data_IF_315581832776
#
_entry.id   IF_315581832776
#
_cell.length_a   1.000
_cell.length_b   1.000
_cell.length_c   1.000
_cell.angle_alpha   90.00
_cell.angle_beta   90.00
_cell.angle_gamma   90.00
#
_symmetry.space_group_name_H-M   'P 1'
#
loop_
_entity.id
_entity.type
_entity.pdbx_description
1 polymer ?
#
# COMPACT_ATOMS: atom_id res chain seq x y z
N UNK A 1 -39.83 28.32 32.92
CA UNK A 1 -38.44 28.08 33.56
C UNK A 1 -37.73 29.13 33.38
N UNK A 2 -37.42 29.38 34.55
CA UNK A 2 -36.13 30.89 34.69
C UNK A 2 -34.85 30.40 34.08
N UNK A 3 -34.37 31.48 33.39
CA UNK A 3 -33.08 31.22 32.87
C UNK A 3 -32.36 32.15 33.89
N UNK A 4 -31.49 31.36 34.65
CA UNK A 4 -30.80 31.91 35.97
C UNK A 4 -29.60 32.78 34.83
N UNK A 5 -29.44 34.02 35.05
CA UNK A 5 -28.55 34.96 34.18
C UNK A 5 -27.56 34.69 35.29
N UNK A 6 -26.07 33.73 35.12
CA UNK A 6 -24.44 33.92 36.11
C UNK A 6 -23.97 35.54 36.12
N UNK A 7 -24.23 35.93 37.09
CA UNK A 7 -23.59 37.23 37.02
C UNK A 7 -22.21 36.74 37.09
N UNK A 8 -20.96 37.21 36.32
CA UNK A 8 -19.61 37.19 36.02
C UNK A 8 -19.08 38.05 37.45
N UNK A 9 -18.20 37.51 38.49
CA UNK A 9 -17.76 38.25 39.67
C UNK A 9 -16.65 38.53 39.36
N UNK A 10 -16.21 39.83 40.17
CA UNK A 10 -14.97 40.45 39.84
C UNK A 10 -13.48 39.49 40.30
N UNK A 11 -12.64 38.45 39.23
CA UNK A 11 -12.06 37.86 38.97
C UNK A 11 -11.56 36.97 38.11
N UNK A 12 -12.75 36.98 36.96
CA UNK A 12 -13.11 36.17 35.70
C UNK A 12 -11.78 36.89 34.74
N UNK A 13 -10.63 37.44 35.38
CA UNK A 13 -9.54 37.85 34.07
C UNK A 13 -8.80 35.65 34.62
N UNK A 14 -9.29 35.71 33.13
CA UNK A 14 -8.87 34.67 32.50
C UNK A 14 -7.65 34.81 31.98
N UNK A 15 -6.12 34.96 32.18
CA UNK A 15 -5.47 35.19 31.00
C UNK A 15 -5.57 34.12 29.61
N UNK A 16 -4.85 34.56 28.55
CA UNK A 16 -5.01 33.90 27.12
C UNK A 16 -4.21 32.67 27.50
N UNK A 17 -5.40 31.44 27.38
CA UNK A 17 -4.34 30.20 28.15
C UNK A 17 -2.73 30.26 27.59
N UNK A 18 -1.63 30.32 28.26
CA UNK A 18 -0.67 29.58 28.31
C UNK A 18 -0.49 28.88 26.95
N UNK A 19 0.20 28.86 25.85
CA UNK A 19 0.52 27.88 25.08
C UNK A 19 0.45 26.60 25.36
N UNK A 20 0.19 25.31 24.87
CA UNK A 20 0.52 24.33 25.18
C UNK A 20 2.30 24.03 25.92
N UNK A 21 3.37 24.51 25.12
CA UNK A 21 4.37 24.24 25.19
C UNK A 21 5.11 25.00 26.52
N UNK A 22 4.30 26.27 26.73
CA UNK A 22 4.47 27.35 28.09
C UNK A 22 4.19 26.45 29.36
N UNK A 23 2.92 25.96 28.75
CA UNK A 23 2.33 24.78 30.08
C UNK A 23 3.00 23.93 30.81
N UNK A 24 3.72 23.32 29.52
CA UNK A 24 4.96 22.46 30.12
C UNK A 24 6.63 22.50 30.28
N UNK A 25 6.84 23.87 29.73
CA UNK A 25 7.96 24.55 30.08
C UNK A 25 7.83 24.97 31.96
N UNK A 26 6.94 25.04 32.03
CA UNK A 26 6.59 25.68 33.67
C UNK A 26 6.89 24.36 34.72
N UNK A 27 5.47 22.96 34.01
CA UNK A 27 5.35 22.04 34.44
C UNK A 27 7.17 21.39 35.03
N UNK A 28 7.39 21.35 33.76
CA UNK A 28 8.92 20.50 33.75
C UNK A 28 9.97 21.39 33.61
N UNK A 29 10.12 22.42 35.08
CA UNK A 29 11.17 22.89 34.29
C UNK A 29 12.25 21.74 35.42
N UNK A 30 12.28 21.32 36.50
CA UNK A 30 12.91 20.40 36.98
C UNK A 30 13.81 19.67 36.22
N UNK A 31 12.71 19.46 34.56
CA UNK A 31 13.92 18.11 33.88
C UNK A 31 14.77 19.30 32.73
N UNK A 32 14.43 19.81 32.79
CA UNK A 32 15.77 21.18 32.30
C UNK A 32 16.45 22.01 32.92
N UNK A 33 16.71 21.60 34.61
CA UNK A 33 17.51 21.59 35.17
C UNK A 33 18.31 20.30 35.26
N UNK A 34 17.94 19.49 35.78
CA UNK A 34 18.72 17.86 35.50
C UNK A 34 19.44 17.89 34.29
N UNK A 35 18.37 18.18 32.64
CA UNK A 35 19.89 17.67 31.52
C UNK A 35 21.16 19.34 31.78
N UNK A 36 20.65 20.42 32.31
CA UNK A 36 21.70 21.20 32.25
C UNK A 36 22.55 20.99 33.08
N UNK A 37 22.48 20.57 34.17
CA UNK A 37 23.43 19.97 35.08
C UNK A 37 24.04 18.60 35.01
N UNK A 38 23.65 17.64 34.16
CA UNK A 38 24.63 16.29 33.69
C UNK A 38 25.12 17.26 31.95
N UNK A 39 24.99 18.20 31.56
CA UNK A 39 25.41 18.57 30.36
C UNK A 39 26.90 19.48 31.02
N UNK A 40 26.33 20.47 32.12
CA UNK A 40 27.62 20.65 32.61
C UNK A 40 28.90 19.76 32.86
N UNK A 41 28.44 18.55 33.87
CA UNK A 41 28.93 17.31 33.96
C UNK A 41 29.83 16.60 32.78
N UNK A 42 28.92 16.17 31.60
CA UNK A 42 29.60 16.00 30.60
C UNK A 42 30.82 17.04 29.86
N UNK A 43 29.91 17.89 30.06
CA UNK A 43 31.78 19.49 29.62
C UNK A 43 33.00 19.30 30.27
N UNK A 44 32.57 18.97 31.09
CA UNK A 44 33.88 18.35 32.77
C UNK A 44 34.66 17.05 32.02
N UNK A 45 34.04 15.75 31.80
CA UNK A 45 34.27 14.61 31.68
C UNK A 45 35.15 14.20 30.74
N UNK A 46 36.45 13.51 31.09
CA UNK A 46 37.56 13.44 30.10
C UNK A 46 36.75 12.87 28.79
N UNK A 47 37.57 13.54 27.78
CA UNK A 47 37.63 12.94 26.42
C UNK A 47 38.39 11.79 25.73
N UNK A 48 39.32 11.42 26.86
CA UNK A 48 39.95 9.95 26.41
C UNK A 48 39.76 9.48 27.81
N UNK A 49 39.80 8.44 27.73
CA UNK A 49 40.04 7.23 28.89
C UNK A 49 41.75 6.78 28.99
N UNK A 50 42.20 7.51 29.95
CA UNK A 50 43.51 6.50 30.23
C UNK A 50 43.88 6.22 31.08
N UNK A 51 42.88 6.19 32.16
CA UNK A 51 42.67 5.40 33.54
C UNK A 51 41.75 4.69 33.94
N UNK A 52 41.58 3.92 35.26
CA UNK A 52 40.28 3.38 35.67
C UNK A 52 39.49 4.22 35.80
N UNK A 53 39.55 4.70 36.83
CA UNK A 53 39.19 5.82 37.26
C UNK A 53 38.25 6.90 36.32
N UNK A 54 39.03 6.90 35.21
CA UNK A 54 38.31 7.82 33.98
C UNK A 54 36.92 7.15 33.37
N UNK A 55 37.42 5.83 33.60
CA UNK A 55 36.59 4.37 33.10
C UNK A 55 35.22 5.01 33.79
N UNK A 56 35.43 4.63 35.29
CA UNK A 56 34.25 4.44 36.40
C UNK A 56 33.48 6.11 36.11
N UNK A 57 34.11 7.67 36.29
CA UNK A 57 33.43 9.03 36.23
C UNK A 57 32.95 8.40 34.59
N UNK A 58 33.26 8.35 33.35
CA UNK A 58 32.23 8.21 32.33
C UNK A 58 31.07 6.80 32.66
N UNK A 59 31.30 5.60 33.00
CA UNK A 59 30.54 5.10 32.94
C UNK A 59 29.42 5.57 34.66
N UNK A 60 29.53 6.35 35.41
CA UNK A 60 28.41 6.62 36.08
C UNK A 60 27.90 7.71 35.22
N UNK A 61 28.32 8.72 34.54
CA UNK A 61 27.51 10.30 33.47
C UNK A 61 26.96 9.07 32.90
N UNK A 62 27.61 8.38 32.35
CA UNK A 62 26.50 7.39 31.16
C UNK A 62 25.33 6.96 31.91
N UNK A 63 25.41 5.99 33.21
CA UNK A 63 24.29 5.67 33.69
C UNK A 63 23.12 6.64 34.06
N UNK A 64 24.07 8.24 34.61
CA UNK A 64 23.01 8.81 35.01
C UNK A 64 22.41 9.83 33.68
N UNK A 65 22.78 9.27 33.03
CA UNK A 65 22.22 10.45 31.26
C UNK A 65 21.12 9.71 31.06
N UNK A 66 21.58 8.04 31.20
CA UNK A 66 20.44 6.75 30.74
C UNK A 66 19.56 6.66 31.83
N UNK A 67 19.33 6.79 32.94
CA UNK A 67 18.44 7.46 34.15
C UNK A 67 17.47 8.58 33.57
N UNK A 68 18.28 9.58 33.40
CA UNK A 68 17.48 10.74 33.19
C UNK A 68 16.65 10.83 31.94
N UNK A 69 17.64 9.92 30.57
CA UNK A 69 16.85 9.60 29.77
C UNK A 69 15.23 8.71 29.87
N UNK A 70 15.26 8.07 30.19
CA UNK A 70 14.21 7.14 30.79
C UNK A 70 12.82 7.99 31.39
N UNK A 71 13.55 8.63 32.57
CA UNK A 71 12.95 9.47 33.34
C UNK A 71 11.87 10.50 32.39
N UNK A 72 12.78 11.13 31.59
CA UNK A 72 11.96 12.07 30.52
C UNK A 72 11.02 11.16 29.52
N UNK A 73 11.47 10.00 29.35
CA UNK A 73 10.25 9.29 28.68
C UNK A 73 9.45 8.85 28.81
N UNK A 74 9.17 8.43 30.20
CA UNK A 74 8.26 8.25 30.65
C UNK A 74 6.88 9.26 31.13
N UNK A 75 7.70 10.75 31.68
CA UNK A 75 7.22 11.59 31.58
C UNK A 75 6.24 12.17 30.32
N UNK A 76 6.77 12.06 29.20
CA UNK A 76 6.70 12.26 28.16
C UNK A 76 5.68 11.29 27.70
N UNK A 77 6.08 10.28 27.88
CA UNK A 77 4.64 9.64 27.22
C UNK A 77 3.51 9.31 28.52
N UNK A 78 3.87 9.16 29.77
CA UNK A 78 2.63 9.61 30.56
C UNK A 78 1.94 11.15 30.46
N UNK A 79 2.29 12.37 29.75
CA UNK A 79 1.39 13.67 29.80
C UNK A 79 1.13 13.34 28.46
N UNK A 80 1.39 12.25 27.37
CA UNK A 80 1.10 12.44 26.05
C UNK A 80 -0.37 11.50 25.90
N UNK A 81 -0.84 10.40 27.00
CA UNK A 81 -1.39 9.38 27.15
C UNK A 81 -2.30 9.73 27.10
N UNK A 82 -3.07 10.72 27.75
CA UNK A 82 -4.27 11.11 28.00
C UNK A 82 -4.86 11.86 26.28
N UNK A 83 -4.31 12.46 25.86
CA UNK A 83 -4.57 12.95 24.46
C UNK A 83 -4.74 11.97 23.31
N UNK A 84 -4.04 11.03 23.33
CA UNK A 84 -3.64 9.72 22.62
C UNK A 84 -5.01 8.93 23.03
N UNK A 85 -5.38 8.97 24.01
CA UNK A 85 -6.28 8.15 24.53
C UNK A 85 -7.75 8.30 24.20
N UNK A 86 -7.90 9.84 24.09
CA UNK A 86 -8.70 11.24 23.65
C UNK A 86 -8.62 10.58 21.90
N UNK A 87 -7.93 10.68 21.43
CA UNK A 87 -7.59 10.53 20.28
C UNK A 87 -8.26 9.35 19.58
N UNK A 88 -7.90 8.24 19.74
CA UNK A 88 -8.06 7.04 19.95
C UNK A 88 -9.54 6.72 20.07
N UNK A 89 -10.21 7.59 21.18
CA UNK A 89 -11.67 7.20 21.30
C UNK A 89 -12.44 8.00 20.02
N UNK A 90 -11.76 9.15 19.56
CA UNK A 90 -12.57 9.70 18.45
C UNK A 90 -12.39 8.99 17.30
N UNK A 91 -11.38 8.12 17.32
CA UNK A 91 -11.14 7.27 15.93
C UNK A 91 -11.87 6.33 15.79
N UNK A 92 -11.84 5.59 17.33
CA UNK A 92 -12.71 4.35 17.14
C UNK A 92 -14.40 5.17 17.22
N UNK A 93 -14.82 5.78 17.44
CA UNK A 93 -16.31 6.45 17.70
C UNK A 93 -16.55 6.76 15.95
N UNK A 94 -15.61 7.14 14.92
CA UNK A 94 -15.83 7.65 13.72
C UNK A 94 -15.38 6.43 12.84
N UNK A 95 -14.48 4.97 13.21
CA UNK A 95 -14.27 4.31 12.89
C UNK A 95 -15.42 2.81 12.65
N UNK A 96 -16.54 2.95 13.50
CA UNK A 96 -17.72 2.44 13.01
C UNK A 96 -18.30 2.78 12.14
N UNK A 97 -18.85 3.91 12.07
CA UNK A 97 -19.40 4.38 11.29
C UNK A 97 -18.72 4.40 9.39
N UNK A 98 -17.16 4.54 9.38
CA UNK A 98 -16.73 4.78 8.21
C UNK A 98 -16.43 3.20 7.98
N UNK A 99 -16.56 1.93 8.97
CA UNK A 99 -15.80 0.29 8.43
C UNK A 99 -17.27 -0.16 8.18
N UNK A 100 -18.32 0.22 8.53
CA UNK A 100 -19.63 0.13 8.11
C UNK A 100 -19.97 0.86 6.53
N UNK A 101 -19.53 1.78 6.41
CA UNK A 101 -19.60 2.39 5.02
C UNK A 101 -19.14 1.80 4.14
N UNK A 102 -17.67 1.62 4.43
CA UNK A 102 -17.22 0.65 3.42
C UNK A 102 -17.37 -0.65 3.33
N UNK A 103 -17.94 -1.54 4.29
CA UNK A 103 -18.69 -2.52 3.76
C UNK A 103 -19.23 -2.87 2.92
N UNK A 104 -20.43 -1.75 2.89
CA UNK A 104 -21.56 -1.08 2.07
C UNK A 104 -21.00 -1.00 0.96
N UNK A 105 -19.77 -0.16 0.63
CA UNK A 105 -19.29 0.20 -0.94
C UNK A 105 -18.18 -1.05 -0.96
N UNK A 106 -17.92 -1.84 -0.62
CA UNK A 106 -17.27 -2.90 -1.32
C UNK A 106 -18.37 -4.41 -1.62
N UNK A 107 -19.32 -4.20 -0.78
CA UNK A 107 -20.49 -4.70 -1.19
C UNK A 107 -21.19 -4.94 -2.73
N UNK A 108 -21.79 -3.30 -2.90
CA UNK A 108 -21.76 -3.12 -4.18
C UNK A 108 -21.38 -2.62 -5.60
N UNK A 109 -19.95 -2.55 -5.07
CA UNK A 109 -18.83 -2.38 -5.74
C UNK A 109 -17.87 -3.74 -6.23
N UNK A 110 -18.10 -5.21 -5.36
CA UNK A 110 -18.38 -6.42 -6.25
C UNK A 110 -19.69 -6.99 -6.54
N UNK A 111 -20.66 -6.25 -6.52
CA UNK A 111 -21.97 -6.78 -7.55
C UNK A 111 -21.69 -5.74 -9.09
N UNK A 112 -21.08 -4.75 -9.00
CA UNK A 112 -20.80 -3.94 -10.07
C UNK A 112 -19.35 -4.63 -10.66
N UNK A 113 -18.03 -5.15 -10.12
CA UNK A 113 -17.55 -5.58 -10.62
C UNK A 113 -17.82 -7.30 -11.47
N UNK A 114 -18.74 -7.85 -10.49
CA UNK A 114 -19.06 -9.06 -11.50
C UNK A 114 -20.10 -8.50 -12.43
N UNK A 115 -20.64 -7.70 -12.58
CA UNK A 115 -21.72 -7.22 -13.86
C UNK A 115 -21.02 -6.73 -14.95
N UNK A 116 -19.81 -6.30 -14.69
CA UNK A 116 -18.84 -5.82 -15.55
C UNK A 116 -18.06 -6.80 -16.38
N UNK A 117 -17.60 -7.91 -15.01
CA UNK A 117 -17.07 -9.19 -16.06
C UNK A 117 -17.67 -10.06 -16.57
N UNK A 118 -19.36 -10.08 -16.41
CA UNK A 118 -20.58 -10.77 -16.88
C UNK A 118 -20.15 -10.22 -18.33
N UNK A 119 -20.31 -8.87 -18.86
CA UNK A 119 -20.60 -7.88 -19.55
C UNK A 119 -20.04 -7.85 -20.85
N UNK A 120 -18.70 -8.21 -20.07
CA UNK A 120 -17.38 -8.38 -20.82
C UNK A 120 -17.41 -9.64 -21.47
N UNK A 121 -17.42 -10.75 -20.97
CA UNK A 121 -17.79 -11.93 -21.11
C UNK A 121 -18.48 -12.64 -22.32
N UNK A 122 -20.06 -11.54 -21.99
CA UNK A 122 -20.95 -11.53 -23.09
C UNK A 122 -20.34 -10.94 -24.02
N UNK A 123 -19.96 -9.92 -24.26
CA UNK A 123 -19.51 -8.90 -25.42
C UNK A 123 -18.39 -9.74 -26.03
N UNK A 124 -18.13 -10.07 -25.19
CA UNK A 124 -16.57 -11.36 -26.25
C UNK A 124 -16.97 -12.25 -26.69
N UNK A 125 -17.61 -13.07 -26.11
CA UNK A 125 -18.40 -14.25 -26.79
C UNK A 125 -19.58 -13.63 -27.62
N UNK A 126 -19.97 -12.94 -27.94
CA UNK A 126 -20.53 -12.24 -29.25
C UNK A 126 -19.80 -11.67 -30.43
N UNK A 127 -18.76 -11.34 -29.87
CA UNK A 127 -17.74 -10.97 -30.86
C UNK A 127 -17.01 -12.42 -31.81
N UNK A 128 -16.63 -12.84 -30.68
CA UNK A 128 -16.50 -14.52 -31.35
C UNK A 128 -17.03 -15.35 -31.89
N UNK A 129 -18.45 -15.19 -31.71
CA UNK A 129 -19.78 -15.82 -32.29
C UNK A 129 -19.77 -14.67 -33.79
N UNK A 130 -19.86 -13.93 -33.97
CA UNK A 130 -19.71 -12.78 -34.94
C UNK A 130 -18.10 -13.56 -35.96
N UNK A 131 -17.16 -13.21 -35.32
CA UNK A 131 -16.16 -13.80 -36.46
C UNK A 131 -16.00 -15.23 -36.93
N UNK A 132 -16.77 -16.23 -35.62
CA UNK A 132 -16.62 -17.57 -36.60
C UNK A 132 -18.01 -17.85 -37.58
N UNK A 133 -18.82 -16.68 -37.31
CA UNK A 133 -19.67 -16.47 -38.40
C UNK A 133 -19.59 -15.88 -39.95
N UNK A 134 -18.65 -15.29 -39.55
CA UNK A 134 -17.66 -14.59 -41.14
C UNK A 134 -17.02 -15.13 -41.39
N UNK A 135 -15.99 -16.06 -40.87
CA UNK A 135 -15.24 -17.08 -41.13
C UNK A 135 -15.65 -18.50 -41.81
N UNK A 136 -17.06 -18.86 -41.49
CA UNK A 136 -17.81 -20.19 -41.90
C UNK A 136 -18.34 -19.18 -43.02
N UNK A 137 -19.25 -18.11 -43.09
CA UNK A 137 -19.28 -17.68 -44.96
C UNK A 137 -18.16 -17.44 -45.37
N UNK A 138 -16.92 -17.34 -45.27
CA UNK A 138 -16.56 -17.05 -46.42
C UNK A 138 -15.73 -18.51 -46.80
N UNK A 139 -15.43 -19.39 -45.80
CA UNK A 139 -15.32 -20.67 -45.96
C UNK A 139 -16.60 -21.24 -47.20
N UNK A 140 -17.69 -20.89 -47.37
CA UNK A 140 -18.59 -21.57 -48.09
C UNK A 140 -18.86 -20.73 -49.24
N UNK A 141 -18.78 -19.92 -49.15
CA UNK A 141 -18.02 -18.97 -50.33
C UNK A 141 -17.05 -19.36 -51.49
N UNK A 142 -16.08 -19.59 -50.52
CA UNK A 142 -14.77 -20.10 -51.68
C UNK A 142 -15.10 -21.40 -51.95
N UNK A 143 -16.05 -22.28 -51.20
CA UNK A 143 -16.23 -23.64 -51.78
C UNK A 143 -17.20 -23.81 -52.77
N UNK A 144 -18.33 -22.51 -52.81
CA UNK A 144 -19.10 -22.85 -54.10
C UNK A 144 -18.33 -22.00 -55.33
N UNK A 145 -17.28 -20.97 -55.14
CA UNK A 145 -16.48 -20.92 -56.58
C UNK A 145 -15.73 -22.09 -56.87
N UNK A 146 -15.07 -22.96 -55.58
CA UNK A 146 -13.92 -23.71 -56.40
C UNK A 146 -14.92 -24.82 -57.09
N UNK A 147 -16.35 -25.00 -56.91
CA UNK A 147 -17.28 -25.73 -57.67
C UNK A 147 -17.42 -25.68 -58.65
N UNK A 148 -17.86 -24.20 -58.72
CA UNK A 148 -18.39 -23.87 -59.98
C UNK A 148 -17.25 -23.71 -60.95
N UNK A 149 -15.35 -23.32 -60.45
CA UNK A 149 -14.83 -23.59 -61.49
C UNK A 149 -14.19 -24.64 -62.26
N UNK A 150 -14.74 -26.05 -61.02
CA UNK A 150 -14.50 -27.34 -61.43
C UNK A 150 -15.54 -27.92 -62.70
N UNK A 151 -16.46 -27.01 -62.32
CA UNK A 151 -18.12 -27.21 -63.12
C UNK A 151 -17.57 -26.37 -64.55
N UNK A 152 -16.67 -25.44 -64.46
CA UNK A 152 -16.57 -24.46 -65.94
C UNK A 152 -17.65 -23.72 -65.81
N UNK A 153 -18.28 -23.28 -64.78
CA UNK A 153 -19.06 -21.78 -64.47
C UNK A 153 -18.47 -20.64 -64.24
N UNK A 154 -17.85 -20.00 -64.84
CA UNK A 154 -16.59 -18.77 -64.66
C UNK A 154 -17.24 -17.66 -64.08
N UNK A 155 -18.14 -17.68 -64.87
CA UNK A 155 -19.39 -15.95 -64.40
C UNK A 155 -19.65 -16.43 -63.00
N UNK A 156 -19.30 -17.82 -62.42
CA UNK A 156 -20.63 -17.86 -60.87
C UNK A 156 -19.36 -18.01 -60.19
N UNK A 157 -18.43 -18.80 -60.23
CA UNK A 157 -16.75 -18.60 -59.85
C UNK A 157 -16.31 -17.04 -59.72
N UNK A 158 -16.29 -16.51 -60.09
CA UNK A 158 -15.82 -15.15 -60.13
C UNK A 158 -16.74 -14.03 -59.26
N UNK A 159 -18.18 -14.29 -59.07
CA UNK A 159 -19.20 -13.65 -58.60
C UNK A 159 -18.82 -13.97 -57.10
N UNK A 160 -18.46 -15.55 -56.29
CA UNK A 160 -18.97 -16.01 -55.71
C UNK A 160 -16.78 -15.84 -55.04
N UNK A 161 -15.59 -15.93 -55.70
CA UNK A 161 -15.16 -15.27 -55.52
C UNK A 161 -14.85 -13.96 -54.78
N UNK A 162 -15.54 -12.71 -55.50
CA UNK A 162 -15.54 -11.61 -55.46
C UNK A 162 -16.17 -11.80 -53.65
N UNK A 163 -17.56 -12.63 -53.35
CA UNK A 163 -18.23 -12.73 -51.87
C UNK A 163 -17.33 -13.23 -51.22
N UNK A 164 -16.61 -14.07 -51.42
CA UNK A 164 -15.73 -14.39 -50.76
C UNK A 164 -14.12 -13.86 -50.05
N UNK A 165 -13.81 -12.82 -50.63
CA UNK A 165 -12.91 -11.60 -50.63
C UNK A 165 -14.00 -10.66 -49.66
N UNK A 166 -14.79 -10.55 -49.74
CA UNK A 166 -15.26 -9.45 -48.81
C UNK A 166 -15.66 -10.14 -47.41
N UNK A 167 -16.12 -10.96 -47.70
CA UNK A 167 -16.06 -12.43 -46.29
C UNK A 167 -15.19 -12.37 -45.78
N UNK A 168 -14.48 -12.66 -46.25
CA UNK A 168 -13.11 -12.85 -45.38
C UNK A 168 -12.09 -11.57 -44.82
N UNK A 169 -12.41 -10.07 -45.42
CA UNK A 169 -12.25 -8.82 -44.85
C UNK A 169 -13.41 -8.79 -43.67
N UNK A 170 -14.59 -9.39 -43.40
CA UNK A 170 -15.45 -9.03 -42.93
C UNK A 170 -15.01 -9.98 -41.64
N UNK A 171 -14.44 -10.99 -41.99
CA UNK A 171 -13.96 -12.03 -40.68
C UNK A 171 -12.52 -11.46 -40.12
N UNK A 172 -11.77 -10.68 -40.90
CA UNK A 172 -10.42 -9.54 -40.24
C UNK A 172 -10.70 -9.00 -39.95
N UNK A 173 -11.87 -8.25 -39.69
CA UNK A 173 -12.40 -7.06 -39.26
C UNK A 173 -12.92 -7.57 -37.55
N UNK A 174 -13.88 -8.23 -37.91
CA UNK A 174 -14.44 -9.33 -36.55
C UNK A 174 -13.64 -9.85 -35.76
N UNK A 175 -12.40 -10.25 -36.46
CA UNK A 175 -11.60 -10.97 -35.46
C UNK A 175 -10.32 -10.35 -34.63
N UNK A 176 -10.49 -8.89 -35.56
CA UNK A 176 -9.24 -7.82 -34.84
C UNK A 176 -9.77 -6.95 -33.51
N UNK A 177 -11.70 -7.12 -34.05
CA UNK A 177 -12.47 -6.51 -32.88
C UNK A 177 -12.55 -7.42 -31.67
N UNK A 178 -12.70 -8.76 -31.58
CA UNK A 178 -12.69 -9.78 -30.58
C UNK A 178 -11.61 -9.59 -30.04
N UNK A 179 -10.49 -9.40 -30.25
CA UNK A 179 -9.17 -9.45 -29.61
C UNK A 179 -8.71 -8.00 -29.32
N UNK A 180 -9.35 -6.33 -29.81
CA UNK A 180 -9.93 -5.40 -28.93
C UNK A 180 -9.75 -5.33 -27.61
N UNK A 181 -8.98 -4.66 -26.59
CA UNK A 181 -9.00 -4.45 -24.94
C UNK A 181 -10.55 -4.27 -24.26
N UNK A 182 -10.75 -5.21 -23.41
CA UNK A 182 -11.73 -5.20 -22.56
C UNK A 182 -12.06 -3.93 -22.07
N UNK A 183 -11.38 -2.64 -21.82
CA UNK A 183 -11.67 -0.85 -21.53
C UNK A 183 -11.98 -0.48 -22.54
N UNK A 184 -12.68 -1.02 -23.57
CA UNK A 184 -13.63 -0.26 -24.00
C UNK A 184 -14.55 -0.65 -24.72
N UNK A 185 -15.20 -2.67 -23.85
CA UNK A 185 -16.47 -3.27 -23.79
C UNK A 185 -17.00 -2.19 -22.61
N UNK A 186 -16.81 -1.34 -22.10
CA UNK A 186 -17.69 -1.51 -20.51
C UNK A 186 -17.74 0.16 -20.54
N UNK A 187 -18.27 1.06 -21.25
CA UNK A 187 -18.58 2.51 -21.24
C UNK A 187 -20.12 2.35 -21.09
N UNK A 188 -20.56 3.17 -19.83
CA UNK A 188 -22.34 2.62 -19.95
C UNK A 188 -22.62 3.95 -18.88
N UNK A 189 -23.33 4.84 -19.35
CA UNK A 189 -23.31 5.91 -18.27
C UNK A 189 -24.89 5.66 -18.18
N UNK A 190 -24.79 5.98 -16.77
CA UNK A 190 -26.19 5.23 -15.97
C UNK A 190 -27.41 6.25 -15.85
N UNK A 191 -28.58 6.03 -16.02
CA UNK A 191 -29.68 6.92 -15.61
C UNK A 191 -29.17 8.48 -14.55
N UNK A 192 -28.75 8.32 -13.45
CA UNK A 192 -28.34 8.59 -12.28
C UNK A 192 -27.50 9.64 -12.86
N UNK A 193 -26.39 9.75 -14.37
CA UNK A 193 -25.38 10.30 -14.47
C UNK A 193 -23.93 10.02 -14.10
N UNK A 194 -23.87 8.88 -13.71
CA UNK A 194 -22.89 8.06 -12.97
C UNK A 194 -22.30 7.44 -14.46
N UNK A 195 -20.84 7.27 -14.35
CA UNK A 195 -20.12 6.68 -15.70
C UNK A 195 -19.51 5.39 -14.87
N UNK A 196 -19.77 4.46 -15.38
CA UNK A 196 -19.35 3.27 -14.91
C UNK A 196 -18.40 2.86 -15.91
N UNK A 197 -16.85 2.79 -15.94
CA UNK A 197 -15.93 2.19 -16.58
C UNK A 197 -14.88 0.78 -16.45
N UNK A 198 -14.90 -0.21 -17.13
CA UNK A 198 -14.34 -1.50 -16.72
C UNK A 198 -12.54 -0.94 -17.13
N UNK A 199 -12.09 -1.31 -16.56
CA UNK A 199 -10.53 -1.31 -16.03
C UNK A 199 -10.26 -2.73 -15.95
N UNK A 200 -8.86 -3.56 -17.13
CA UNK A 200 -8.10 -4.21 -16.64
C UNK A 200 -7.16 -3.78 -15.91
N UNK A 201 -7.02 -4.97 -14.81
CA UNK A 201 -5.89 -5.13 -13.70
C UNK A 201 -5.15 -6.14 -13.66
N UNK A 202 -4.10 -6.44 -13.79
CA UNK A 202 -3.02 -7.59 -13.55
C UNK A 202 -3.28 -7.67 -11.83
N UNK A 203 -4.10 -8.90 -11.48
CA UNK A 203 -3.83 -9.15 -9.95
C UNK A 203 -2.93 -10.33 -10.05
N UNK A 204 -3.01 -11.36 -8.78
CA UNK A 204 -2.27 -12.26 -8.29
C UNK A 204 -2.70 -13.08 -7.59
N UNK A 205 -2.53 -14.43 -7.32
CA UNK A 205 -2.50 -15.47 -5.90
C UNK A 205 -2.22 -16.59 -5.50
N UNK A 206 -1.53 -16.74 -4.22
CA UNK A 206 -0.49 -17.30 -4.35
C UNK A 206 -0.99 -18.71 -3.62
N UNK A 207 -0.84 -19.44 -4.51
CA UNK A 207 -1.00 -20.74 -4.32
C UNK A 207 -0.44 -21.86 -3.04
N UNK A 208 1.20 -21.41 -3.19
CA UNK A 208 2.42 -22.30 -2.24
C UNK A 208 3.09 -20.84 -2.37
N UNK A 209 3.38 -20.67 -0.92
CA UNK A 209 4.51 -19.71 -0.80
C UNK A 209 6.07 -20.11 -0.75
N UNK A 210 6.26 -21.59 -0.46
CA UNK A 210 7.55 -22.41 -0.59
C UNK A 210 7.88 -22.22 -1.77
N UNK A 211 7.02 -22.77 -3.15
CA UNK A 211 7.42 -22.54 -4.26
C UNK A 211 7.70 -21.21 -4.81
N UNK A 212 7.71 -20.10 -4.33
CA UNK A 212 8.39 -18.67 -4.90
C UNK A 212 9.45 -18.49 -4.95
N UNK A 213 10.02 -18.56 -6.19
CA UNK A 213 11.77 -18.03 -6.55
C UNK A 213 11.83 -16.72 -6.22
N UNK A 214 12.27 -16.57 -4.81
CA UNK A 214 12.76 -15.85 -4.17
C UNK A 214 13.82 -14.35 -4.99
N UNK A 215 14.56 -15.67 -6.03
CA UNK A 215 15.84 -14.48 -7.11
C UNK A 215 15.31 -13.31 -8.29
N UNK A 216 13.53 -14.09 -8.74
CA UNK A 216 12.83 -13.37 -9.46
C UNK A 216 12.63 -11.71 -9.17
N UNK A 217 11.76 -12.09 -7.50
CA UNK A 217 11.72 -11.17 -6.86
C UNK A 217 12.73 -10.24 -6.18
N UNK A 218 14.16 -10.84 -6.07
CA UNK A 218 14.97 -9.87 -5.45
C UNK A 218 15.44 -8.25 -6.07
N UNK A 219 14.80 -7.93 -7.01
CA UNK A 219 15.42 -7.07 -8.15
C UNK A 219 13.83 -5.80 -7.04
N UNK A 220 12.60 -6.44 -6.79
CA UNK A 220 11.61 -5.28 -6.46
C UNK A 220 11.75 -5.62 -4.54
N UNK A 221 12.57 -6.51 -4.16
CA UNK A 221 13.04 -6.06 -2.58
C UNK A 221 13.65 -4.84 -2.23
N UNK A 222 13.43 -4.39 -1.11
CA UNK A 222 13.96 -3.09 -1.02
C UNK A 222 14.54 -3.23 -0.03
N UNK A 223 16.29 -2.68 0.07
CA UNK A 223 17.09 -3.12 0.41
C UNK A 223 17.15 -3.23 2.04
N UNK A 224 16.24 -2.74 2.49
CA UNK A 224 16.18 -2.16 4.25
C UNK A 224 15.34 -3.54 4.69
N UNK A 225 14.33 -4.36 3.69
CA UNK A 225 14.13 -5.46 3.95
C UNK A 225 15.24 -6.97 3.81
N UNK A 226 16.11 -6.76 3.22
CA UNK A 226 16.81 -7.80 3.04
C UNK A 226 18.04 -7.55 4.19
N UNK A 227 18.41 -6.11 4.76
CA UNK A 227 19.21 -6.04 5.85
C UNK A 227 18.19 -6.25 6.79
N UNK A 228 17.12 -6.23 7.13
CA UNK A 228 16.75 -6.88 8.29
C UNK A 228 16.39 -8.65 8.77
N UNK A 229 16.60 -9.24 7.25
CA UNK A 229 16.86 -10.24 6.87
C UNK A 229 18.33 -11.00 7.73
N UNK A 230 18.72 -10.32 7.64
CA UNK A 230 20.51 -10.61 7.61
C UNK A 230 20.73 -10.23 8.96
N UNK A 231 19.95 -9.24 9.53
CA UNK A 231 20.41 -9.27 10.68
C UNK A 231 19.50 -10.29 11.83
N UNK A 232 18.54 -10.80 11.17
CA UNK A 232 18.07 -11.51 11.81
C UNK A 232 18.71 -12.84 12.19
N UNK A 233 19.02 -13.36 10.68
CA UNK A 233 19.93 -14.61 10.35
C UNK A 233 21.47 -14.47 11.38
N UNK A 234 22.05 -13.19 11.57
CA UNK A 234 23.36 -13.17 12.13
C UNK A 234 22.83 -13.07 13.58
N UNK A 235 21.90 -13.12 14.49
CA UNK A 235 21.23 -12.91 15.37
C UNK A 235 21.00 -14.10 15.95
N UNK A 236 20.61 -15.05 15.09
CA UNK A 236 20.39 -15.99 15.52
C UNK A 236 21.64 -17.00 15.41
N UNK A 237 22.26 -17.13 13.96
CA UNK A 237 23.60 -17.91 13.80
C UNK A 237 24.86 -17.10 14.34
N UNK A 238 24.55 -16.41 14.79
CA UNK A 238 26.30 -15.54 15.73
C UNK A 238 27.82 -15.93 15.14
N UNK A 239 27.42 -15.83 12.94
CA UNK A 239 28.59 -16.50 12.46
C UNK A 239 28.72 -17.64 11.97
N UNK A 240 27.79 -18.68 12.56
CA UNK A 240 28.12 -20.09 12.40
C UNK A 240 27.39 -20.67 10.86
N UNK A 241 26.95 -19.93 10.71
CA UNK A 241 26.49 -20.04 8.80
C UNK A 241 26.93 -18.59 7.98
N UNK A 242 27.59 -18.55 7.48
CA UNK A 242 28.10 -17.45 6.23
C UNK A 242 27.43 -17.16 5.33
N UNK A 243 27.15 -15.96 4.73
CA UNK A 243 26.01 -16.01 3.62
C UNK A 243 27.15 -15.03 2.58
N UNK A 244 27.28 -15.57 1.41
CA UNK A 244 27.73 -14.87 0.78
C UNK A 244 27.90 -13.37 0.34
N UNK A 245 28.88 -12.70 0.58
CA UNK A 245 28.99 -11.24 0.67
C UNK A 245 28.31 -10.74 1.33
N UNK A 246 28.41 -10.51 2.60
CA UNK A 246 28.35 -10.42 4.05
C UNK A 246 29.11 -10.78 4.73
N UNK A 247 29.85 -10.02 5.37
CA UNK A 247 31.17 -9.74 6.32
C UNK A 247 30.77 -9.90 8.11
N UNK A 248 30.03 -11.12 8.28
CA UNK A 248 30.21 -11.10 9.86
C UNK A 248 30.97 -11.12 10.73
N UNK A 249 31.24 -10.56 11.81
CA UNK A 249 32.36 -10.40 12.92
C UNK A 249 31.72 -10.01 14.37
N UNK A 250 32.21 -10.35 15.07
CA UNK A 250 32.07 -10.03 16.52
C UNK A 250 32.72 -8.44 17.05
N UNK A 251 31.65 -7.94 17.66
CA UNK A 251 32.30 -6.43 17.97
C UNK A 251 32.00 -6.42 19.44
N UNK A 252 33.15 -5.95 20.17
CA UNK A 252 33.64 -5.80 21.29
C UNK A 252 32.91 -4.57 22.41
N UNK A 253 31.76 -4.14 22.45
CA UNK A 253 31.28 -3.00 23.37
C UNK A 253 30.86 -2.70 24.37
N UNK A 254 31.88 -1.59 25.01
CA UNK A 254 31.28 -1.66 26.75
C UNK A 254 29.94 -1.27 26.87
N UNK A 255 29.66 -2.07 27.78
CA UNK A 255 28.14 -2.22 28.44
C UNK A 255 28.23 -1.08 29.71
N UNK A 256 27.28 -0.48 30.28
CA UNK A 256 27.45 0.13 31.67
C UNK A 256 25.89 0.12 31.87
N UNK A 257 25.92 -0.45 32.90
CA UNK A 257 24.42 -0.89 33.46
C UNK A 257 24.08 -0.43 35.10
#
# INVERSE_FOLDING_TARGET
MNVAVAVATIGHNNPPPLGHAEILAERHADVRRDVEAVAARATAAPRAIKTEADLDAIGTLVKDIGALVRRIDTRRTTEKAPHLQAGREVDAFFGVFTDRLEKIRETFQAIADDHARKKAAEERAAREAEARRAEAEAERQREIARRAEEANRLKTAEKHDARAEVAADQAAQATAAAQAGAADLIRTRTASGTLATGRTEWTFEITDFAAIPLEVLRAYLPRAEIEKAIRAHVRVNKGAMPIPGVRIFEDVRASFR
#
